data_IF_373111467664
#
_entry.id   IF_373111467664
#
_cell.length_a   1.000
_cell.length_b   1.000
_cell.length_c   1.000
_cell.angle_alpha   90.00
_cell.angle_beta   90.00
_cell.angle_gamma   90.00
#
_symmetry.space_group_name_H-M   'P 1'
#
loop_
_entity.id
_entity.type
_entity.pdbx_description
1 polymer ?
#
# COMPACT_ATOMS: atom_id res chain seq x y z
N UNK A 1 -8.66 -8.46 15.49
CA UNK A 1 -8.87 -8.42 14.53
C UNK A 1 -10.47 -7.32 14.49
N UNK A 2 -10.23 -6.07 13.96
CA UNK A 2 -11.03 -5.05 14.11
C UNK A 2 -11.66 -4.90 12.98
N UNK A 3 -13.41 -5.01 13.22
CA UNK A 3 -14.14 -5.54 12.14
C UNK A 3 -14.20 -4.09 11.10
N UNK A 4 -13.82 -3.92 9.71
CA UNK A 4 -13.35 -2.85 8.58
C UNK A 4 -14.79 -2.33 9.19
N UNK A 5 -16.29 -2.99 9.14
CA UNK A 5 -17.72 -2.34 9.65
C UNK A 5 -17.71 -1.90 10.42
N UNK A 6 -16.92 -1.70 11.44
CA UNK A 6 -16.90 -0.75 12.44
C UNK A 6 -16.15 0.73 12.66
N UNK A 7 -15.24 0.78 11.60
CA UNK A 7 -14.41 1.66 11.28
C UNK A 7 -15.07 2.92 11.12
N UNK A 8 -15.03 3.98 11.49
CA UNK A 8 -15.04 5.09 10.80
C UNK A 8 -14.23 5.71 9.90
N UNK A 9 -14.39 6.20 8.33
CA UNK A 9 -13.64 6.77 7.94
C UNK A 9 -13.51 8.17 8.05
N UNK A 10 -12.36 8.91 7.67
CA UNK A 10 -12.12 10.06 7.66
C UNK A 10 -11.12 10.26 5.99
N UNK A 11 -11.92 11.22 5.50
CA UNK A 11 -11.16 11.58 4.27
C UNK A 11 -10.17 12.83 4.50
N UNK A 12 -8.83 12.51 4.25
CA UNK A 12 -7.75 13.65 4.57
C UNK A 12 -7.55 14.31 2.87
N UNK A 13 -7.45 15.50 2.53
CA UNK A 13 -7.06 15.96 1.95
C UNK A 13 -5.73 17.36 1.50
N UNK A 14 -4.96 17.09 1.00
CA UNK A 14 -3.38 17.34 0.47
C UNK A 14 -3.48 18.45 -1.03
N UNK A 15 -2.62 19.09 -0.54
CA UNK A 15 -1.77 20.03 -1.44
C UNK A 15 -0.79 19.92 -1.56
N UNK A 16 0.08 20.21 -3.37
CA UNK A 16 1.30 20.26 -3.40
C UNK A 16 1.85 20.50 -2.28
N UNK A 17 2.81 19.40 -2.27
CA UNK A 17 3.82 20.33 -0.97
C UNK A 17 3.83 19.75 0.48
N UNK A 18 2.21 19.26 0.75
CA UNK A 18 1.81 18.61 2.07
C UNK A 18 2.13 17.42 2.32
N UNK A 19 2.61 16.67 3.68
CA UNK A 19 3.20 15.75 4.28
C UNK A 19 2.19 15.33 5.26
N UNK A 20 1.97 13.86 5.37
CA UNK A 20 1.64 12.96 6.13
C UNK A 20 1.69 11.77 6.42
N UNK A 21 2.44 11.98 7.64
CA UNK A 21 3.00 10.85 9.02
C UNK A 21 1.78 10.34 9.36
N UNK A 22 1.99 8.98 8.85
CA UNK A 22 0.34 7.79 9.70
C UNK A 22 1.74 6.48 10.16
N UNK A 23 1.20 5.98 11.28
CA UNK A 23 1.29 4.11 11.76
C UNK A 23 1.59 3.88 10.64
N UNK A 24 2.35 2.48 10.23
CA UNK A 24 2.40 1.33 9.19
C UNK A 24 1.10 0.17 9.44
N UNK A 25 0.53 0.53 10.86
CA UNK A 25 -0.87 -0.31 11.37
C UNK A 25 -2.09 0.39 10.98
N UNK A 26 -2.06 2.01 10.61
CA UNK A 26 -3.26 2.42 10.75
C UNK A 26 -4.24 1.91 9.13
N UNK A 27 -5.69 1.57 8.96
CA UNK A 27 -5.93 1.21 8.18
C UNK A 27 -5.89 2.82 7.34
N UNK A 28 -5.55 2.25 6.05
CA UNK A 28 -5.87 3.39 5.12
C UNK A 28 -6.19 3.33 3.65
N UNK A 29 -6.76 4.03 3.34
CA UNK A 29 -7.20 3.77 1.41
C UNK A 29 -6.74 4.85 0.69
N UNK A 30 -7.81 4.55 -0.88
CA UNK A 30 -7.66 5.83 -1.48
C UNK A 30 -8.90 5.27 -2.38
N UNK A 31 -9.76 6.36 -2.39
CA UNK A 31 -10.59 5.92 -3.26
C UNK A 31 -10.44 6.27 -4.60
N UNK A 32 -11.31 5.59 -5.89
CA UNK A 32 -10.70 5.94 -7.47
C UNK A 32 -10.77 7.08 -8.00
N UNK A 33 -9.36 7.30 -8.39
CA UNK A 33 -9.72 8.89 -8.92
C UNK A 33 -10.22 8.88 -10.37
N UNK A 34 -11.65 9.95 -10.54
CA UNK A 34 -12.54 10.01 -11.51
C UNK A 34 -12.71 11.43 -11.89
N UNK A 35 -11.04 12.01 -11.60
CA UNK A 35 -10.66 13.21 -11.99
C UNK A 35 -9.76 13.54 -13.59
N UNK A 36 -9.91 14.33 -14.21
CA UNK A 36 -8.97 14.42 -15.41
C UNK A 36 -7.29 14.39 -15.17
N UNK A 37 -7.12 14.71 -13.70
CA UNK A 37 -5.49 15.05 -13.54
C UNK A 37 -5.03 14.12 -12.19
N UNK A 38 -3.86 13.91 -12.49
CA UNK A 38 -3.17 12.85 -12.00
C UNK A 38 -2.79 13.12 -10.51
N UNK A 39 -2.85 12.12 -9.57
CA UNK A 39 -2.69 11.86 -8.21
C UNK A 39 -1.00 12.02 -7.85
N UNK A 40 -0.53 12.44 -7.71
CA UNK A 40 1.34 11.76 -7.84
C UNK A 40 1.49 12.34 -6.18
N UNK A 41 2.05 10.92 -5.68
CA UNK A 41 2.90 11.20 -4.33
C UNK A 41 4.30 10.51 -3.62
N UNK A 42 4.33 10.54 -2.78
CA UNK A 42 5.94 10.49 -2.96
C UNK A 42 5.52 9.12 -1.46
N UNK A 43 5.98 7.80 -1.54
CA UNK A 43 5.15 7.33 -0.11
C UNK A 43 7.11 6.81 0.49
N UNK A 44 7.38 7.10 1.59
CA UNK A 44 8.34 6.77 2.33
C UNK A 44 8.24 5.87 3.13
N UNK A 45 8.27 4.42 3.82
CA UNK A 45 8.66 4.51 4.89
C UNK A 45 9.45 4.59 5.69
N UNK A 46 9.97 4.31 7.24
CA UNK A 46 10.43 4.05 8.00
C UNK A 46 10.48 2.97 8.84
N UNK A 47 11.42 2.43 8.92
CA UNK A 47 11.90 1.16 10.21
C UNK A 47 12.52 1.76 11.12
N UNK A 48 12.40 1.31 12.06
CA UNK A 48 13.24 1.73 13.50
C UNK A 48 14.58 1.29 13.82
N UNK A 49 15.69 1.80 13.78
CA UNK A 49 17.31 0.96 13.64
C UNK A 49 17.44 -0.30 14.35
N UNK A 50 16.66 -0.10 15.56
CA UNK A 50 16.63 -1.47 16.41
C UNK A 50 15.91 -3.03 15.84
N UNK A 51 14.81 -2.70 14.84
CA UNK A 51 14.81 -3.67 14.04
C UNK A 51 15.38 -3.90 12.80
N UNK A 52 16.65 -4.07 12.56
CA UNK A 52 17.35 -3.79 11.53
C UNK A 52 16.86 -3.27 10.35
N UNK A 53 17.74 -3.29 9.30
CA UNK A 53 17.27 -3.05 7.83
C UNK A 53 17.21 -4.05 7.21
N UNK A 54 15.92 -4.21 7.33
CA UNK A 54 14.89 -5.17 5.82
C UNK A 54 14.64 -4.54 4.93
N UNK A 55 15.09 -3.47 4.03
CA UNK A 55 14.67 -2.80 3.01
C UNK A 55 15.09 -3.55 1.88
N UNK A 56 16.04 -4.18 1.32
CA UNK A 56 16.13 -5.37 0.81
C UNK A 56 15.53 -6.45 0.24
N UNK A 57 15.30 -6.86 1.29
CA UNK A 57 14.29 -8.31 2.05
C UNK A 57 13.19 -8.03 1.81
N UNK A 58 12.67 -7.25 2.63
CA UNK A 58 11.22 -6.99 1.62
C UNK A 58 11.30 -6.84 0.71
N UNK A 59 11.87 -5.80 -0.31
CA UNK A 59 11.61 -5.39 -1.54
C UNK A 59 11.64 -6.50 -2.65
N UNK A 60 12.83 -7.36 -2.01
CA UNK A 60 13.12 -8.79 -2.79
C UNK A 60 11.46 -9.95 -2.88
N UNK A 61 11.14 -10.04 -1.64
CA UNK A 61 10.27 -10.32 -1.50
C UNK A 61 8.36 -10.10 -2.00
N UNK A 62 8.65 -8.90 -2.15
CA UNK A 62 7.19 -7.98 -2.33
C UNK A 62 7.55 -8.17 -3.99
N UNK A 63 8.92 -8.02 -5.03
CA UNK A 63 8.77 -8.15 -5.94
C UNK A 63 8.33 -9.57 -6.54
N UNK A 64 8.72 -10.49 -5.69
CA UNK A 64 8.64 -12.61 -6.15
C UNK A 64 6.99 -12.22 -5.95
N UNK A 65 6.68 -11.98 -5.05
CA UNK A 65 5.09 -12.51 -4.65
C UNK A 65 4.11 -11.56 -5.46
N UNK A 66 4.15 -10.11 -5.24
CA UNK A 66 3.25 -8.86 -6.21
C UNK A 66 4.62 -8.65 -6.78
N UNK A 67 4.91 -9.28 -8.63
CA UNK A 67 5.42 -8.41 -9.37
C UNK A 67 5.01 -7.47 -10.70
N UNK A 68 5.70 -6.04 -10.48
CA UNK A 68 5.09 -5.39 -11.18
C UNK A 68 4.56 -5.95 -12.65
N UNK A 69 3.73 -5.01 -12.83
CA UNK A 69 2.60 -5.57 -14.14
C UNK A 69 3.62 -6.21 -15.28
N UNK A 70 5.02 -5.31 -15.64
CA UNK A 70 5.89 -5.37 -17.13
C UNK A 70 6.78 -6.75 -16.78
N UNK A 71 6.28 -7.10 -15.39
CA UNK A 71 6.97 -8.29 -15.10
C UNK A 71 6.62 -9.63 -14.55
N UNK A 72 5.22 -9.65 -14.79
CA UNK A 72 4.15 -10.98 -15.02
C UNK A 72 4.31 -11.76 -16.15
N UNK A 73 4.47 -12.95 -15.74
CA UNK A 73 4.68 -13.78 -16.34
C UNK A 73 2.83 -14.17 -17.96
N UNK A 74 1.88 -13.93 -16.40
CA UNK A 74 0.70 -13.93 -16.98
C UNK A 74 -0.17 -12.79 -16.77
N UNK A 75 -0.78 -12.42 -17.04
CA UNK A 75 -1.79 -11.28 -16.52
C UNK A 75 -3.00 -11.81 -15.74
N UNK A 76 -3.39 -12.86 -16.42
CA UNK A 76 -4.70 -13.63 -16.05
C UNK A 76 -5.35 -14.20 -14.72
N UNK A 77 -3.46 -14.94 -14.14
CA UNK A 77 -2.99 -14.67 -12.98
C UNK A 77 -3.82 -14.04 -11.95
N UNK A 78 -3.84 -12.76 -12.06
CA UNK A 78 -4.21 -11.55 -11.12
C UNK A 78 -5.43 -11.58 -10.74
N UNK A 79 -6.21 -12.64 -11.49
CA UNK A 79 -7.56 -12.46 -10.83
C UNK A 79 -8.24 -12.36 -9.32
N UNK A 80 -7.36 -13.35 -8.45
CA UNK A 80 -7.36 -13.54 -6.70
C UNK A 80 -6.60 -12.23 -5.78
N UNK A 81 -6.30 -11.20 -6.27
CA UNK A 81 -5.20 -10.35 -5.53
C UNK A 81 -5.95 -9.71 -4.72
N UNK A 82 -7.01 -8.60 -5.45
CA UNK A 82 -7.68 -7.79 -4.42
C UNK A 82 -8.39 -8.29 -2.99
N UNK A 83 -8.50 -10.10 -3.24
CA UNK A 83 -9.29 -10.16 -1.79
C UNK A 83 -8.12 -10.86 -0.82
N UNK A 84 -6.95 -11.28 -1.46
CA UNK A 84 -5.68 -11.29 -0.65
C UNK A 84 -4.63 -10.74 -0.03
N UNK A 85 -4.53 -9.92 -0.71
CA UNK A 85 -3.23 -8.50 -0.12
C UNK A 85 -3.40 -7.97 1.34
N UNK A 86 -4.59 -7.73 1.68
CA UNK A 86 -5.01 -7.66 3.20
C UNK A 86 -4.89 -8.43 4.39
N UNK A 87 -4.75 -9.99 3.89
CA UNK A 87 -5.06 -11.07 4.81
C UNK A 87 -3.48 -11.98 4.77
N UNK A 88 -2.36 -11.73 4.44
CA UNK A 88 -1.18 -12.74 4.06
C UNK A 88 -0.12 -11.95 4.59
N UNK A 89 -0.16 -10.53 4.76
CA UNK A 89 0.71 -10.01 5.78
C UNK A 89 0.57 -9.45 6.99
N UNK A 90 -0.36 -9.99 7.47
CA UNK A 90 -0.84 -9.62 9.37
C UNK A 90 -0.83 -11.15 9.92
#
# INVERSE_FOLDING_TARGET
>A
MVDACSISWEALYLLPGDAVVFSAFLPHQSSPNRSRSHRRAFFLTYNASEEGDLREVYFAHKRRVFPPEVERADTAAVAGWRSRLARELL
#
